data_IF_749141463968
#
_entry.id   IF_749141463968
#
_cell.length_a   1.000
_cell.length_b   1.000
_cell.length_c   1.000
_cell.angle_alpha   90.00
_cell.angle_beta   90.00
_cell.angle_gamma   90.00
#
_symmetry.space_group_name_H-M   'P 1'
#
loop_
_entity.id
_entity.type
_entity.pdbx_description
1 polymer ?
#
# COMPACT_ATOMS: atom_id res chain seq x y z
N UNK A 1 -5.17 1.23 8.38
CA UNK A 1 -5.70 0.25 9.18
C UNK A 1 -6.68 -0.73 8.25
N UNK A 2 -8.07 -0.31 7.91
CA UNK A 2 -8.85 -1.57 7.30
C UNK A 2 -8.29 -1.03 5.70
N UNK A 3 -8.25 -0.14 5.25
CA UNK A 3 -7.65 -0.40 3.60
C UNK A 3 -6.75 -1.14 3.17
N UNK A 4 -5.46 -1.14 4.11
CA UNK A 4 -4.50 -2.25 4.03
C UNK A 4 -5.23 -3.68 3.88
N UNK A 5 -5.96 -4.46 4.68
CA UNK A 5 -6.48 -5.03 4.58
C UNK A 5 -7.63 -5.90 3.44
N UNK A 6 -7.72 -4.71 2.53
CA UNK A 6 -8.61 -4.90 1.31
C UNK A 6 -7.58 -4.78 0.39
N UNK A 7 -6.18 -4.15 0.30
CA UNK A 7 -5.21 -4.86 -0.51
C UNK A 7 -4.73 -6.04 -0.57
N UNK A 8 -4.53 -6.87 0.47
CA UNK A 8 -4.09 -8.19 0.75
C UNK A 8 -4.68 -9.01 -0.30
N UNK A 9 -5.71 -9.19 -0.70
CA UNK A 9 -6.27 -9.88 -2.30
C UNK A 9 -5.39 -9.87 -3.34
N UNK A 10 -5.11 -8.68 -3.75
CA UNK A 10 -4.82 -8.29 -4.44
C UNK A 10 -2.81 -8.75 -4.27
N UNK A 11 -2.17 -8.25 -3.36
CA UNK A 11 -1.21 -9.16 -3.06
C UNK A 11 -0.91 -10.43 -3.11
N UNK A 12 -1.90 -11.46 -2.55
CA UNK A 12 -2.38 -12.64 -2.91
C UNK A 12 -2.05 -13.03 -4.17
N UNK A 13 -2.59 -12.31 -4.79
CA UNK A 13 -2.83 -12.72 -6.07
C UNK A 13 -1.89 -12.96 -6.90
N UNK A 14 -0.88 -11.72 -6.82
CA UNK A 14 0.23 -11.45 -7.35
C UNK A 14 1.12 -12.68 -6.71
N UNK A 15 1.35 -13.36 -5.39
CA UNK A 15 1.77 -14.17 -4.72
C UNK A 15 1.61 -15.99 -5.50
N UNK A 16 -0.22 -15.91 -6.20
CA UNK A 16 -0.71 -16.84 -6.93
C UNK A 16 0.25 -17.09 -8.56
N UNK A 17 0.31 -15.85 -8.87
CA UNK A 17 0.61 -15.71 -10.27
C UNK A 17 1.89 -15.83 -10.70
N UNK A 18 3.07 -15.18 -9.68
CA UNK A 18 4.38 -16.08 -9.37
C UNK A 18 4.15 -17.45 -8.84
N UNK A 19 3.37 -17.93 -8.25
CA UNK A 19 3.59 -20.31 -8.09
C UNK A 19 3.20 -20.58 -8.80
N UNK A 20 1.79 -19.75 -10.21
CA UNK A 20 1.73 -20.73 -11.35
C UNK A 20 2.44 -20.33 -12.46
N UNK A 21 3.27 -19.57 -12.39
CA UNK A 21 4.09 -19.68 -13.91
C UNK A 21 3.41 -18.41 -14.70
N UNK A 22 2.38 -17.45 -14.13
CA UNK A 22 1.55 -16.76 -15.03
C UNK A 22 2.37 -15.50 -14.92
N UNK A 23 3.25 -14.85 -14.32
CA UNK A 23 4.27 -13.88 -14.43
C UNK A 23 4.88 -14.25 -15.50
N UNK A 24 5.54 -15.18 -15.53
CA UNK A 24 6.49 -15.52 -16.77
C UNK A 24 5.78 -15.79 -18.10
N UNK A 25 4.75 -16.27 -18.07
CA UNK A 25 3.78 -15.92 -19.59
C UNK A 25 3.45 -15.00 -19.83
N UNK A 26 3.07 -14.27 -18.90
CA UNK A 26 3.23 -12.53 -19.32
C UNK A 26 4.45 -11.75 -19.69
N UNK A 27 5.33 -12.39 -19.24
CA UNK A 27 6.61 -11.88 -19.41
C UNK A 27 7.00 -12.46 -21.59
N UNK A 28 6.96 -13.40 -21.14
CA UNK A 28 6.91 -14.35 -22.32
C UNK A 28 5.59 -13.65 -23.92
N UNK A 29 4.57 -12.71 -23.10
CA UNK A 29 3.89 -12.36 -24.43
C UNK A 29 4.28 -10.65 -24.83
N UNK A 30 5.71 -10.52 -24.40
CA UNK A 30 6.39 -9.21 -24.33
C UNK A 30 5.92 -7.85 -23.41
N UNK A 31 5.09 -8.26 -22.11
CA UNK A 31 5.06 -7.40 -21.45
C UNK A 31 6.13 -6.85 -20.36
N UNK A 32 6.83 -6.13 -19.72
CA UNK A 32 8.24 -5.53 -19.19
C UNK A 32 7.70 -5.86 -17.51
N UNK A 33 8.46 -5.98 -17.16
CA UNK A 33 8.21 -6.53 -15.75
C UNK A 33 7.94 -5.40 -14.90
N UNK A 34 7.85 -4.51 -14.77
CA UNK A 34 7.72 -2.93 -14.48
C UNK A 34 5.90 -3.02 -14.38
N UNK A 35 5.90 -3.03 -15.58
CA UNK A 35 4.35 -2.80 -16.45
C UNK A 35 3.29 -3.62 -15.46
N UNK A 36 3.61 -4.78 -15.34
CA UNK A 36 3.13 -6.16 -14.58
C UNK A 36 3.28 -5.53 -12.86
N UNK A 37 4.14 -5.28 -12.66
CA UNK A 37 4.60 -4.63 -10.99
C UNK A 37 3.35 -3.52 -10.70
N UNK A 38 3.07 -2.44 -11.92
CA UNK A 38 2.38 -0.98 -11.63
C UNK A 38 0.88 -1.51 -11.74
N UNK A 39 0.76 -2.89 -12.66
CA UNK A 39 -0.46 -3.37 -12.39
C UNK A 39 -0.93 -3.68 -11.32
N UNK A 40 -0.48 -4.60 -10.52
CA UNK A 40 -0.85 -4.97 -9.32
C UNK A 40 -0.55 -3.90 -8.38
N UNK A 41 -0.39 -3.01 -8.45
CA UNK A 41 -0.40 -1.25 -7.55
C UNK A 41 -1.41 -1.08 -7.78
N UNK A 42 -1.39 -0.66 -8.73
CA UNK A 42 -2.89 -0.08 -9.35
C UNK A 42 -4.14 -0.65 -9.15
N UNK A 43 -4.18 -1.72 -9.13
CA UNK A 43 -5.25 -2.87 -9.18
C UNK A 43 -5.44 -2.62 -7.09
N UNK A 44 -4.45 -2.46 -6.03
CA UNK A 44 -4.31 -2.66 -5.14
C UNK A 44 -5.11 -1.05 -4.99
N UNK A 45 -4.07 0.24 -5.21
CA UNK A 45 -4.95 1.39 -4.87
C UNK A 45 -5.72 1.87 -5.56
N UNK A 46 -6.96 1.00 -6.19
CA UNK A 46 -7.75 1.44 -6.87
C UNK A 46 -9.06 0.66 -5.87
N UNK A 47 -8.58 -0.58 -5.11
CA UNK A 47 -9.36 -1.51 -4.31
C UNK A 47 -9.69 -0.40 -3.18
N UNK A 48 -8.27 -0.33 -2.66
CA UNK A 48 -8.18 0.96 -1.24
C UNK A 48 -8.99 1.74 -1.39
N UNK A 49 -8.85 2.61 -2.55
CA UNK A 49 -9.58 3.76 -3.09
C UNK A 49 -11.32 3.71 -2.95
N UNK A 50 -11.73 2.56 -2.70
CA UNK A 50 -13.11 2.58 -2.63
C UNK A 50 -13.51 2.28 -1.37
N UNK A 51 -12.73 1.46 -0.55
CA UNK A 51 -13.29 1.55 0.74
C UNK A 51 -12.69 2.82 1.74
N UNK A 52 -11.91 3.56 0.81
CA UNK A 52 -11.30 4.87 1.84
C UNK A 52 -12.29 5.68 1.77
N UNK A 53 -12.70 5.84 0.97
CA UNK A 53 -14.20 7.10 0.04
C UNK A 53 -15.48 6.85 0.93
N UNK A 54 -15.39 5.20 0.94
CA UNK A 54 -16.51 4.67 1.61
C UNK A 54 -16.91 5.19 3.12
N UNK A 55 -15.11 4.86 4.01
CA UNK A 55 -15.04 5.00 5.14
C UNK A 55 -15.05 6.45 5.54
N UNK A 56 -14.89 7.50 4.34
CA UNK A 56 -15.07 8.87 4.69
C UNK A 56 -16.63 9.15 4.57
N UNK A 57 -17.21 9.09 3.64
CA UNK A 57 -18.89 9.30 3.77
C UNK A 57 -19.21 8.79 5.20
N UNK A 58 -19.10 7.79 5.87
CA UNK A 58 -19.61 7.21 6.69
C UNK A 58 -18.90 8.15 7.98
N UNK A 59 -17.82 8.31 8.03
CA UNK A 59 -17.29 9.13 9.57
C UNK A 59 -18.03 10.45 9.37
N UNK A 60 -18.15 11.35 8.02
CA UNK A 60 -19.08 12.33 7.87
C UNK A 60 -20.30 12.33 8.10
N UNK A 61 -21.47 11.56 7.57
CA UNK A 61 -22.22 11.23 8.27
C UNK A 61 -22.09 11.36 9.81
N UNK A 62 -21.47 10.81 10.23
CA UNK A 62 -21.97 9.90 11.90
C UNK A 62 -21.33 11.64 12.26
N UNK A 63 -20.44 11.97 11.71
CA UNK A 63 -20.00 12.80 12.19
C UNK A 63 -21.15 14.06 12.57
N UNK A 64 -21.16 15.03 11.18
CA UNK A 64 -22.71 15.49 11.01
C UNK A 64 -24.01 15.07 11.98
N UNK A 65 -24.27 13.73 12.65
CA UNK A 65 -25.26 14.02 13.50
C UNK A 65 -24.47 14.05 14.66
N UNK A 66 -23.66 13.73 15.11
CA UNK A 66 -22.36 14.39 16.59
C UNK A 66 -22.54 15.74 16.53
N UNK A 67 -23.01 16.63 15.52
CA UNK A 67 -22.85 18.12 15.70
C UNK A 67 -21.27 18.41 15.66
N UNK A 68 -20.95 17.84 15.10
CA UNK A 68 -19.17 18.29 14.86
C UNK A 68 -18.98 19.63 13.82
N UNK A 69 -18.08 19.85 13.75
CA UNK A 69 -17.92 21.47 13.07
C UNK A 69 -17.11 20.78 11.83
N UNK A 70 -17.79 21.57 10.35
CA UNK A 70 -17.77 21.07 9.00
C UNK A 70 -16.48 21.44 8.77
N UNK A 71 -15.27 22.54 9.54
CA UNK A 71 -13.84 22.22 9.17
C UNK A 71 -13.16 21.38 10.26
N UNK A 72 -13.63 20.72 10.60
CA UNK A 72 -13.20 19.25 11.52
C UNK A 72 -13.17 17.77 10.53
N UNK A 73 -14.45 17.94 10.21
CA UNK A 73 -14.65 17.21 9.32
C UNK A 73 -13.71 16.76 7.66
N UNK A 74 -13.76 17.93 7.47
CA UNK A 74 -13.14 18.09 6.46
C UNK A 74 -11.75 18.23 6.46
N UNK A 75 -11.05 18.51 7.27
CA UNK A 75 -9.62 17.86 7.75
C UNK A 75 -9.22 16.69 7.93
N UNK A 76 -10.53 16.01 8.52
CA UNK A 76 -10.47 14.34 8.78
C UNK A 76 -10.10 13.54 7.72
N UNK A 77 -11.16 13.95 6.48
CA UNK A 77 -11.16 13.35 5.32
C UNK A 77 -10.22 13.40 4.59
N UNK A 78 -9.31 15.00 4.72
CA UNK A 78 -8.71 14.45 3.37
C UNK A 78 -7.35 14.29 4.46
N UNK A 79 -6.61 14.03 5.69
CA UNK A 79 -5.98 13.15 6.09
C UNK A 79 -5.69 11.98 6.02
N UNK A 80 -7.62 10.97 6.37
CA UNK A 80 -7.76 9.96 5.98
C UNK A 80 -7.30 9.87 4.94
N UNK A 81 -8.13 10.27 3.77
CA UNK A 81 -7.64 9.70 2.17
C UNK A 81 -6.15 9.98 2.06
N UNK A 82 -5.20 11.04 2.31
CA UNK A 82 -3.68 11.22 2.11
C UNK A 82 -3.26 9.75 2.70
N UNK A 83 -3.33 9.71 4.31
CA UNK A 83 -2.09 8.92 5.01
C UNK A 83 -2.86 7.45 3.87
N UNK A 84 -3.87 7.20 3.84
CA UNK A 84 -4.47 6.26 3.32
C UNK A 84 -4.52 5.61 2.26
N UNK A 85 -4.01 6.36 1.67
CA UNK A 85 -3.48 5.87 0.13
C UNK A 85 -1.92 5.57 0.11
N UNK A 86 -0.89 6.29 0.72
CA UNK A 86 0.35 6.37 1.17
C UNK A 86 0.28 5.07 1.59
N UNK A 87 0.09 4.47 2.54
CA UNK A 87 0.14 3.39 3.05
C UNK A 87 0.22 2.44 2.67
N UNK A 88 -1.43 2.39 1.99
CA UNK A 88 -1.39 0.60 0.89
C UNK A 88 -0.52 1.09 -0.22
N UNK A 89 0.11 1.98 -0.95
CA UNK A 89 1.13 2.25 -1.79
C UNK A 89 2.50 1.69 -0.97
N UNK A 90 2.96 2.05 -0.10
CA UNK A 90 4.06 1.58 0.48
C UNK A 90 3.96 0.30 0.69
N UNK A 91 2.86 -0.46 1.50
CA UNK A 91 2.50 -1.88 1.86
C UNK A 91 2.30 -2.93 0.53
N UNK A 92 1.84 -2.39 -0.33
CA UNK A 92 1.54 -2.89 -1.93
C UNK A 92 3.26 -3.01 -2.39
N UNK A 93 3.84 -1.73 -2.47
CA UNK A 93 5.32 -2.32 -3.28
C UNK A 93 6.28 -3.04 -2.43
N UNK A 94 6.32 -3.01 -1.18
CA UNK A 94 6.90 -3.64 -0.45
C UNK A 94 6.80 -4.99 0.06
N UNK A 95 5.81 -5.60 -0.05
CA UNK A 95 4.80 -6.84 -0.17
C UNK A 95 5.70 -7.91 -1.60
N UNK A 96 5.22 -6.96 -2.67
CA UNK A 96 4.98 -7.53 -3.90
C UNK A 96 6.85 -7.23 -4.07
N UNK A 97 7.45 -6.34 -4.17
CA UNK A 97 8.68 -6.10 -4.30
C UNK A 97 9.57 -7.15 -3.04
N UNK A 98 9.19 -7.48 -2.11
CA UNK A 98 9.87 -8.84 -0.93
C UNK A 98 9.58 -10.50 -1.42
N UNK A 99 8.50 -10.22 -2.16
CA UNK A 99 7.37 -11.27 -2.76
C UNK A 99 8.37 -12.33 -3.46
N UNK A 100 9.05 -11.00 -5.04
CA UNK A 100 9.53 -11.41 -5.74
C UNK A 100 11.10 -11.67 -5.57
N UNK A 101 11.80 -11.54 -4.40
CA UNK A 101 13.19 -11.97 -3.74
C UNK A 101 13.22 -13.03 -3.35
N UNK A 102 12.05 -13.65 -2.91
CA UNK A 102 11.57 -14.85 -2.06
C UNK A 102 12.18 -15.91 -3.17
N UNK A 103 13.06 -17.01 -3.21
CA UNK A 103 13.02 -17.90 -3.98
C UNK A 103 12.42 -18.89 -3.66
N UNK A 104 11.68 -19.56 -2.59
CA UNK A 104 10.40 -20.18 -2.34
C UNK A 104 9.25 -19.63 -2.25
N UNK A 105 8.03 -20.05 -3.09
CA UNK A 105 6.80 -19.65 -2.91
C UNK A 105 6.21 -19.44 -1.56
N UNK A 106 6.21 -17.89 -1.37
CA UNK A 106 5.80 -17.74 0.28
C UNK A 106 5.00 -16.32 0.18
N UNK A 107 3.60 -17.45 0.88
CA UNK A 107 2.68 -16.69 0.74
C UNK A 107 2.08 -15.53 1.85
N UNK A 108 1.96 -13.92 1.56
CA UNK A 108 1.87 -12.66 2.28
C UNK A 108 1.47 -12.85 3.43
N UNK A 109 0.88 -14.66 4.19
CA UNK A 109 0.74 -14.94 5.64
C UNK A 109 2.09 -14.86 6.20
N UNK A 110 3.45 -14.76 6.13
CA UNK A 110 4.38 -14.78 6.70
C UNK A 110 4.84 -13.92 7.16
N UNK A 111 5.25 -13.63 8.68
CA UNK A 111 5.88 -12.38 9.46
C UNK A 111 6.26 -11.52 9.31
N UNK A 112 7.43 -11.60 7.98
CA UNK A 112 7.73 -10.72 7.42
C UNK A 112 6.90 -9.58 6.43
N UNK A 113 5.67 -9.91 6.09
CA UNK A 113 4.63 -9.20 5.47
C UNK A 113 4.41 -8.01 6.48
N UNK A 114 3.85 -8.90 7.25
CA UNK A 114 3.41 -8.62 8.91
C UNK A 114 4.26 -7.36 9.23
N UNK A 115 5.71 -7.65 9.63
CA UNK A 115 6.32 -6.67 10.03
C UNK A 115 6.33 -5.68 8.98
N UNK A 116 6.38 -5.52 7.58
CA UNK A 116 6.68 -4.45 6.68
C UNK A 116 5.22 -3.76 6.76
N UNK A 117 4.20 -4.16 7.11
CA UNK A 117 3.38 -3.54 7.66
C UNK A 117 3.47 -2.70 8.19
N UNK A 118 3.58 -3.23 9.74
CA UNK A 118 3.31 -2.72 11.03
C UNK A 118 4.47 -1.42 10.90
N UNK A 119 5.70 -1.82 10.86
CA UNK A 119 6.97 -1.02 11.01
C UNK A 119 6.38 1.01 10.67
N UNK A 120 5.78 1.07 9.20
CA UNK A 120 5.36 2.73 9.21
C UNK A 120 4.30 2.97 9.79
N UNK A 121 3.49 1.95 10.13
CA UNK A 121 2.64 2.19 10.88
C UNK A 121 2.87 2.89 12.54
N UNK A 122 3.48 1.69 12.86
CA UNK A 122 4.37 2.95 14.58
C UNK A 122 4.20 3.88 14.45
N UNK A 123 4.94 4.69 14.01
CA UNK A 123 5.46 5.95 14.16
C UNK A 123 3.93 6.90 13.69
N UNK A 124 3.26 6.12 13.05
CA UNK A 124 1.81 6.92 12.85
C UNK A 124 0.80 7.04 13.75
N UNK A 125 0.41 6.24 14.91
CA UNK A 125 0.21 6.02 15.98
C UNK A 125 0.60 6.70 17.10
N UNK A 126 1.69 6.48 17.23
CA UNK A 126 2.56 7.01 18.43
C UNK A 126 2.85 8.52 18.35
N UNK A 127 3.54 9.05 17.78
CA UNK A 127 3.98 10.09 17.28
C UNK A 127 2.65 11.48 17.75
N UNK A 128 1.65 11.17 17.06
CA UNK A 128 0.84 12.97 16.86
C UNK A 128 0.23 12.16 18.45
N UNK A 129 -0.12 10.91 19.09
CA UNK A 129 -0.35 11.29 20.63
C UNK A 129 0.91 11.92 21.34
N UNK A 130 2.28 11.68 21.34
CA UNK A 130 2.98 12.18 21.79
C UNK A 130 3.49 13.62 21.77
N UNK A 131 2.45 14.30 20.55
CA UNK A 131 3.15 15.44 20.17
C UNK A 131 1.63 15.93 19.48
N UNK A 132 0.86 16.29 20.48
CA UNK A 132 -0.98 16.61 19.80
C UNK A 132 -0.87 18.34 18.60
N UNK A 133 0.05 18.86 19.64
CA UNK A 133 0.34 20.74 19.34
C UNK A 133 0.16 20.76 17.84
N UNK A 134 1.24 19.67 17.61
CA UNK A 134 1.82 18.88 15.45
C UNK A 134 1.05 18.09 15.11
N UNK A 135 0.12 17.18 15.50
CA UNK A 135 -0.22 16.24 14.92
C UNK A 135 -0.49 15.94 13.71
N UNK A 136 -1.17 16.97 12.82
CA UNK A 136 -1.37 17.32 11.66
C UNK A 136 0.38 17.26 10.87
N UNK A 137 1.30 18.05 11.40
CA UNK A 137 2.17 17.99 10.86
C UNK A 137 2.71 16.72 11.05
N UNK A 138 2.83 16.29 11.86
CA UNK A 138 3.50 15.35 11.68
C UNK A 138 2.86 14.37 11.01
N UNK A 139 1.49 13.72 10.76
CA UNK A 139 1.12 12.46 9.47
C UNK A 139 1.15 13.56 8.54
N UNK A 140 1.39 14.79 8.16
CA UNK A 140 1.42 14.89 6.57
C UNK A 140 2.56 14.44 6.64
N UNK A 141 4.05 14.81 7.81
CA UNK A 141 5.41 14.07 7.35
C UNK A 141 5.26 12.90 7.24
N UNK A 142 4.52 12.25 8.08
CA UNK A 142 4.62 10.78 7.40
C UNK A 142 4.04 9.84 6.23
N UNK A 143 2.85 10.96 5.86
CA UNK A 143 2.66 10.27 4.18
C UNK A 143 2.96 10.58 3.26
N UNK A 144 4.03 11.94 3.40
CA UNK A 144 4.98 12.34 2.67
C UNK A 144 6.07 11.36 2.13
N UNK A 145 6.74 10.82 3.46
CA UNK A 145 8.02 9.91 3.84
C UNK A 145 7.44 8.57 2.54
N UNK A 146 6.19 8.37 3.39
CA UNK A 146 5.91 6.92 2.82
C UNK A 146 5.56 7.09 1.84
N UNK A 147 4.95 8.76 1.26
CA UNK A 147 4.94 8.03 -0.44
C UNK A 147 6.32 8.08 -1.43
N UNK A 148 7.31 8.72 -0.56
CA UNK A 148 8.57 9.07 -1.50
C UNK A 148 9.29 7.85 -1.70
N UNK A 149 8.97 7.06 -0.21
CA UNK A 149 9.47 6.03 -0.19
C UNK A 149 8.78 4.95 -0.75
N UNK A 150 7.62 4.80 -1.62
CA UNK A 150 7.18 3.50 -2.06
C UNK A 150 7.74 3.84 -3.74
N UNK A 151 7.70 5.79 -4.00
CA UNK A 151 8.26 5.97 -5.68
C UNK A 151 9.35 5.42 -5.69
N UNK A 152 10.70 5.57 -4.59
CA UNK A 152 11.89 5.42 -4.74
C UNK A 152 11.96 3.78 -5.15
N UNK A 153 10.99 2.73 -4.26
CA UNK A 153 10.93 1.42 -4.34
C UNK A 153 10.23 0.90 -5.46
N UNK A 154 9.04 1.54 -6.24
CA UNK A 154 8.77 1.30 -7.65
C UNK A 154 10.04 1.81 -8.29
N UNK A 155 10.46 2.45 -8.57
CA UNK A 155 11.59 2.71 -9.16
C UNK A 155 12.66 2.05 -9.58
N UNK A 156 12.78 1.47 -8.30
CA UNK A 156 14.16 0.71 -8.07
C UNK A 156 13.61 -1.08 -8.48
N UNK A 157 12.35 -0.97 -8.22
CA UNK A 157 12.14 -2.79 -8.67
C UNK A 157 12.55 -2.97 -9.94
N UNK A 158 12.39 -2.57 -11.09
CA UNK A 158 13.08 -2.58 -12.58
C UNK A 158 14.15 -2.82 -12.92
N UNK A 159 14.90 -2.46 -11.95
CA UNK A 159 16.38 -2.55 -11.43
C UNK A 159 16.75 -4.08 -10.22
N UNK A 160 16.20 -4.10 -9.69
CA UNK A 160 16.16 -4.96 -8.62
C UNK A 160 15.79 -6.63 -8.84
N UNK A 161 15.25 -6.91 -9.71
CA UNK A 161 14.58 -8.09 -9.85
C UNK A 161 15.00 -8.69 -11.62
N UNK A 162 16.28 -8.58 -11.72
CA UNK A 162 16.66 -9.73 -12.98
C UNK A 162 15.97 -10.58 -13.41
N UNK A 163 15.73 -10.57 -14.82
CA UNK A 163 15.15 -11.92 -15.43
C UNK A 163 15.88 -13.06 -14.85
N UNK A 164 15.77 -13.87 -14.32
CA UNK A 164 16.05 -15.05 -14.68
C UNK A 164 15.77 -15.51 -15.70
N UNK A 165 16.43 -15.74 -16.71
CA UNK A 165 16.45 -15.84 -18.36
C UNK A 165 15.96 -17.78 -17.82
N UNK A 166 14.78 -17.95 -18.36
CA UNK A 166 14.32 -19.11 -18.92
C UNK A 166 15.05 -19.34 -20.21
N UNK A 167 16.13 -19.51 -20.18
CA UNK A 167 17.22 -20.27 -21.24
C UNK A 167 16.50 -20.54 -23.23
N UNK A 168 17.08 -20.64 -23.33
CA UNK A 168 18.62 -20.13 -23.82
C UNK A 168 18.60 -19.14 -24.67
#
# INVERSE_FOLDING_TARGET
MSAVLFALPVIMLFVYDKNNGVLEYLLSTGLDQLDIFEGYVKASLVLATYLIVFAIILNTVVGVLLGTSHTLLASIAILTFVIGISEVFLVSVCMIAFSSLQRTPMGANQPLGVIIGVVPMFPALILPLAFPTYAIVVDLTIAAITLLASLALLLSTGRLIRREKLLP
#
